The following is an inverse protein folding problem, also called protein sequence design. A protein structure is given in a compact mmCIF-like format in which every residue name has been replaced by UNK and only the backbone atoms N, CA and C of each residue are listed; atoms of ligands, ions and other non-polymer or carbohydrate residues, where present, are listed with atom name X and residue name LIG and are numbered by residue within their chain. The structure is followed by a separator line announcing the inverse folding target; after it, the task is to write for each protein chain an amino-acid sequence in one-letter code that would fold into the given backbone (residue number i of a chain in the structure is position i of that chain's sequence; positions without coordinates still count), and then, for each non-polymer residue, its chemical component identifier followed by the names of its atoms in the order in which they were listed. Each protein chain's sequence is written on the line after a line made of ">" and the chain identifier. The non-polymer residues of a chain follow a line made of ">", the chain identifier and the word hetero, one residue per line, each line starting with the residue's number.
data_IF_635982880012
#
_entry.id   IF_635982880012
#
_cell.length_a   1.000
_cell.length_b   1.000
_cell.length_c   1.000
_cell.angle_alpha   90.00
_cell.angle_beta   90.00
_cell.angle_gamma   90.00
#
_symmetry.space_group_name_H-M   'P 1'
#
loop_
_entity.id
_entity.type
_entity.pdbx_description
1 polymer ?
#
# COMPACT_ATOMS: atom_id res chain seq x y z
N UNK A 1 9.15 10.10 9.87
CA UNK A 1 8.97 9.09 10.16
C UNK A 1 7.56 8.54 9.10
N UNK A 2 7.17 8.29 8.00
CA UNK A 2 6.00 8.08 7.37
C UNK A 2 5.22 7.61 8.09
N UNK A 3 4.31 8.50 8.76
CA UNK A 3 3.26 7.87 9.95
C UNK A 3 2.11 7.38 9.06
N UNK A 4 1.72 6.21 8.30
CA UNK A 4 0.60 5.49 7.28
C UNK A 4 0.85 3.89 7.38
N UNK A 5 -0.44 3.54 6.91
CA UNK A 5 -0.09 2.04 6.76
C UNK A 5 0.78 1.49 5.96
N UNK A 6 1.02 0.42 5.54
CA UNK A 6 2.18 -0.29 4.76
C UNK A 6 1.60 0.13 2.93
N UNK A 7 0.43 0.07 2.83
CA UNK A 7 -0.18 0.33 1.72
C UNK A 7 0.06 2.02 0.70
N UNK A 8 -0.24 3.16 2.39
CA UNK A 8 0.48 4.36 2.64
C UNK A 8 1.30 4.30 1.58
N UNK A 9 2.67 3.73 2.61
CA UNK A 9 3.88 3.88 2.63
C UNK A 9 4.37 3.46 0.91
N UNK A 10 4.06 2.09 0.70
CA UNK A 10 4.36 1.90 -0.38
C UNK A 10 3.82 2.73 -1.91
N UNK A 11 2.53 3.33 -1.44
CA UNK A 11 2.17 4.39 -2.93
C UNK A 11 3.28 5.64 -2.96
N UNK A 12 3.34 6.17 -1.70
CA UNK A 12 4.34 7.01 -1.87
C UNK A 12 5.81 6.77 -2.09
N UNK A 13 6.28 5.87 -1.65
CA UNK A 13 7.58 5.46 -2.05
C UNK A 13 7.38 5.49 -3.95
N UNK A 14 6.66 4.40 -4.56
CA UNK A 14 6.32 4.70 -5.96
C UNK A 14 6.20 5.70 -6.49
N UNK A 15 5.63 7.06 -6.00
CA UNK A 15 5.41 8.24 -6.06
C UNK A 15 6.15 8.78 -6.86
N UNK A 16 7.45 8.68 -5.47
CA UNK A 16 8.73 9.89 -4.77
C UNK A 16 9.71 9.52 -5.75
N UNK A 17 10.00 7.92 -5.97
CA UNK A 17 11.16 7.66 -6.78
C UNK A 17 10.90 6.03 -7.34
N UNK A 18 11.86 6.15 -8.87
CA UNK A 18 11.90 4.56 -9.10
C UNK A 18 12.50 3.53 -8.42
N UNK A 19 11.99 2.33 -8.51
CA UNK A 19 12.71 1.24 -7.96
C UNK A 19 13.84 1.13 -7.89
N UNK A 20 14.72 1.29 -8.59
CA UNK A 20 16.16 1.38 -9.02
C UNK A 20 16.83 2.64 -7.48
N UNK A 21 16.26 3.05 -7.37
CA UNK A 21 16.57 4.46 -6.55
C UNK A 21 16.35 4.38 -4.79
N UNK A 22 15.43 3.04 -4.90
CA UNK A 22 15.02 2.07 -3.40
C UNK A 22 16.12 1.39 -2.68
N UNK A 23 15.74 1.90 -1.59
CA UNK A 23 16.81 0.75 -0.82
C UNK A 23 16.38 -0.40 -0.34
N UNK A 24 16.62 -1.54 -0.14
CA UNK A 24 16.43 -2.65 0.26
C UNK A 24 15.13 -2.81 1.21
N UNK A 25 15.59 -1.90 1.96
CA UNK A 25 13.57 -1.88 2.79
C UNK A 25 12.83 -1.30 2.39
N UNK A 26 12.69 -0.23 1.51
CA UNK A 26 11.91 0.07 1.04
C UNK A 26 11.21 -0.78 -0.46
N UNK A 27 11.89 -1.37 -0.93
CA UNK A 27 11.76 -2.44 -2.00
C UNK A 27 11.38 -3.62 -1.28
N UNK A 28 11.40 -3.82 0.10
CA UNK A 28 10.56 -5.02 0.67
C UNK A 28 9.59 -4.29 1.32
N UNK A 29 9.21 -2.95 1.62
CA UNK A 29 7.88 -2.78 1.79
C UNK A 29 6.84 -2.56 0.68
N UNK A 30 7.20 -2.03 -0.74
CA UNK A 30 6.64 -2.22 -2.00
C UNK A 30 6.00 -3.21 -2.45
N UNK A 31 7.28 -4.41 -1.89
CA UNK A 31 6.65 -5.77 -2.56
C UNK A 31 5.35 -6.01 -1.48
N UNK A 32 5.64 -6.20 -0.13
CA UNK A 32 4.88 -6.90 0.54
C UNK A 32 3.72 -6.06 0.56
N UNK A 33 3.31 -5.01 0.57
CA UNK A 33 1.99 -4.06 0.04
C UNK A 33 1.25 -4.36 -1.36
N UNK A 34 2.24 -5.00 -2.87
CA UNK A 34 2.02 -5.55 -3.97
C UNK A 34 0.82 -7.26 -3.39
N UNK A 35 1.26 -8.10 -2.36
CA UNK A 35 1.17 -9.33 -2.44
C UNK A 35 -0.96 -9.73 -2.58
N UNK A 36 -1.50 -8.34 -1.37
CA UNK A 36 -3.02 -8.43 -1.85
C UNK A 36 -3.49 -8.14 -2.81
N UNK A 37 -3.02 -7.03 -3.92
CA UNK A 37 -3.09 -6.49 -4.89
C UNK A 37 -2.95 -7.95 -5.61
N UNK A 38 -2.31 -8.95 -5.91
CA UNK A 38 -1.72 -10.39 -6.77
C UNK A 38 -2.66 -11.31 -6.44
N UNK A 39 -3.54 -11.32 -5.39
CA UNK A 39 -4.50 -12.60 -5.03
C UNK A 39 -5.88 -11.62 -4.60
N UNK A 40 -6.13 -10.46 -4.47
CA UNK A 40 -7.71 -9.92 -4.46
C UNK A 40 -8.38 -9.66 -5.97
N UNK A 41 -9.27 -10.68 -6.90
CA UNK A 41 -9.55 -10.65 -7.77
C UNK A 41 -10.16 -8.86 -8.09
N UNK A 42 -10.91 -8.73 -7.12
CA UNK A 42 -11.46 -7.05 -6.60
C UNK A 42 -10.43 -5.49 -7.08
N UNK A 43 -9.37 -6.49 -7.18
CA UNK A 43 -8.45 -5.16 -7.81
C UNK A 43 -7.70 -5.33 -9.09
N UNK A 44 -8.16 -6.29 -9.47
CA UNK A 44 -7.13 -6.83 -10.55
C UNK A 44 -7.19 -6.24 -11.84
N UNK A 45 -8.03 -5.07 -11.80
CA UNK A 45 -8.46 -4.11 -13.11
C UNK A 45 -7.41 -2.96 -12.67
N UNK A 46 -7.27 -2.86 -10.98
CA UNK A 46 -5.90 -1.15 -10.71
C UNK A 46 -4.96 -1.30 -11.12
N UNK A 47 -4.14 0.28 -11.44
CA UNK A 47 -2.73 0.04 -11.88
C UNK A 47 -2.62 -0.35 -10.06
N UNK A 48 -0.87 -0.82 -10.12
CA UNK A 48 -0.41 -0.57 -8.31
C UNK A 48 -0.51 0.64 -7.83
N UNK A 49 -0.65 1.46 -8.73
CA UNK A 49 -0.99 2.79 -7.38
C UNK A 49 -1.75 2.85 -7.01
N UNK A 50 -3.25 2.43 -7.78
CA UNK A 50 -4.35 3.04 -7.45
C UNK A 50 -5.45 1.82 -6.25
N UNK A 51 -4.47 0.85 -7.05
CA UNK A 51 -4.65 -0.79 -6.08
C UNK A 51 -4.07 -0.34 -4.60
N UNK A 52 -2.82 0.33 -4.70
CA UNK A 52 -2.33 0.35 -3.08
C UNK A 52 -3.23 1.48 -2.33
N UNK A 53 -3.81 2.45 -3.15
CA UNK A 53 -3.99 3.63 -2.38
C UNK A 53 -5.75 3.22 -1.71
N UNK A 54 -6.24 1.88 -2.29
CA UNK A 54 -7.06 1.34 -2.31
C UNK A 54 -7.33 0.12 -0.76
N UNK A 55 -6.52 0.03 -1.11
CA UNK A 55 -5.77 -1.04 -0.04
C UNK A 55 -5.64 -0.36 1.56
N UNK A 56 -5.07 1.12 1.06
CA UNK A 56 -4.78 1.79 2.37
C UNK A 56 -6.11 2.48 2.91
N UNK A 57 -7.27 2.27 2.02
CA UNK A 57 -8.48 3.00 2.32
C UNK A 57 -9.23 1.80 3.09
N UNK A 58 -8.93 0.47 2.55
CA UNK A 58 -9.80 -0.28 3.12
C UNK A 58 -9.02 -0.60 4.37
N UNK A 59 -8.10 -0.76 4.81
CA UNK A 59 -7.08 -0.75 6.01
C UNK A 59 -7.81 0.11 6.76
N UNK A 60 -7.61 1.49 6.21
CA UNK A 60 -7.85 2.53 7.41
C UNK A 60 -9.96 2.47 8.06
N UNK A 61 -10.70 2.18 7.03
CA UNK A 61 -12.02 2.03 7.42
C UNK A 61 -12.19 0.52 8.60
N UNK A 62 -11.21 -0.17 7.87
CA UNK A 62 -11.19 -1.70 8.85
C UNK A 62 -10.52 -1.04 10.05
N UNK A 63 -9.73 -0.42 10.44
CA UNK A 63 -9.14 -0.05 11.82
C UNK A 63 -10.16 0.96 12.34
N UNK A 64 -10.66 1.58 11.97
CA UNK A 64 -11.28 3.04 11.86
C UNK A 64 -12.28 2.56 12.85
N UNK A 65 -13.29 1.67 12.58
CA UNK A 65 -14.66 0.97 12.60
C UNK A 65 -14.35 0.11 14.41
N UNK A 66 -13.01 0.12 14.66
CA UNK A 66 -12.62 -0.04 15.98
C UNK A 66 -12.45 0.74 17.19
N UNK A 67 -12.61 1.99 16.96
CA UNK A 67 -12.58 2.98 17.84
C UNK A 67 -14.09 3.83 18.28
N UNK A 68 -15.00 2.81 18.53
CA UNK A 68 -16.27 3.25 19.30
C UNK A 68 -16.56 1.82 20.41
N UNK A 69 -15.61 1.45 21.28
CA UNK A 69 -16.78 1.14 22.50
C UNK A 69 -15.74 1.46 23.36
#
# INVERSE_FOLDING_TARGET
>A
MLNGNIFQQASQLLKNKPIEEMTQEEVLTVKAAKIPLDILPELSDLTTLDGLEELAKMFDESNGKGRKQ
#
